data_IF_013319226492
#
_entry.id   IF_013319226492
#
_cell.length_a   1.000
_cell.length_b   1.000
_cell.length_c   1.000
_cell.angle_alpha   90.00
_cell.angle_beta   90.00
_cell.angle_gamma   90.00
#
_symmetry.space_group_name_H-M   'P 1'
#
loop_
_entity.id
_entity.type
_entity.pdbx_description
1 polymer ?
#
# COMPACT_ATOMS: atom_id res chain seq x y z
N UNK A 1 21.86 -42.01 22.75
CA UNK A 1 20.37 -41.85 21.93
C UNK A 1 21.44 -41.15 20.45
N UNK A 2 21.26 -41.27 19.59
CA UNK A 2 22.15 -41.91 18.34
C UNK A 2 21.43 -40.47 17.56
N UNK A 3 22.95 -39.50 16.98
CA UNK A 3 22.48 -38.26 16.26
C UNK A 3 22.63 -39.21 14.36
N UNK A 4 21.51 -39.94 14.09
CA UNK A 4 21.14 -40.22 12.79
C UNK A 4 20.57 -39.91 12.62
N UNK A 5 19.11 -38.89 12.72
CA UNK A 5 17.89 -38.50 12.03
C UNK A 5 18.07 -37.41 11.25
N UNK A 6 19.36 -36.99 11.04
CA UNK A 6 19.09 -35.57 10.33
C UNK A 6 19.44 -35.14 8.91
N UNK A 7 18.88 -36.54 8.34
CA UNK A 7 19.17 -36.88 7.04
C UNK A 7 17.60 -37.40 6.30
N UNK A 8 16.62 -36.65 6.32
CA UNK A 8 15.74 -36.84 5.02
C UNK A 8 16.14 -35.80 3.83
N UNK A 9 15.59 -36.36 2.69
CA UNK A 9 16.30 -35.34 1.30
C UNK A 9 16.61 -34.46 1.66
N UNK A 10 17.56 -33.76 1.07
CA UNK A 10 17.97 -31.93 1.93
C UNK A 10 16.27 -30.75 1.06
N UNK A 11 15.70 -31.45 0.76
CA UNK A 11 14.44 -31.21 -0.12
C UNK A 11 13.75 -30.27 1.13
N UNK A 12 13.56 -30.94 1.75
CA UNK A 12 11.99 -29.86 3.35
C UNK A 12 12.86 -28.64 3.77
N UNK A 13 14.20 -29.14 3.88
CA UNK A 13 14.73 -27.83 5.09
C UNK A 13 15.30 -26.42 3.79
N UNK A 14 15.24 -26.86 3.06
CA UNK A 14 15.70 -26.10 1.87
C UNK A 14 14.11 -25.24 1.19
N UNK A 15 13.21 -26.07 1.68
CA UNK A 15 12.07 -25.39 1.01
C UNK A 15 11.19 -23.86 2.05
N UNK A 16 11.59 -25.03 3.35
CA UNK A 16 11.63 -23.68 4.46
C UNK A 16 11.83 -22.63 4.37
N UNK A 17 13.64 -22.26 3.93
CA UNK A 17 14.24 -21.36 3.80
C UNK A 17 13.59 -20.23 2.96
N UNK A 18 13.24 -21.53 1.34
CA UNK A 18 12.81 -20.19 0.33
C UNK A 18 11.74 -19.52 0.76
N UNK A 19 10.93 -20.35 1.79
CA UNK A 19 9.53 -19.45 2.48
C UNK A 19 9.72 -18.59 3.39
N UNK A 20 10.56 -18.60 4.35
CA UNK A 20 11.26 -18.02 5.32
C UNK A 20 11.69 -16.57 4.16
N UNK A 21 12.43 -17.15 3.05
CA UNK A 21 13.07 -15.59 1.99
C UNK A 21 11.79 -14.95 1.42
N UNK A 22 11.02 -15.73 0.91
CA UNK A 22 9.95 -15.33 0.34
C UNK A 22 9.00 -14.44 1.13
N UNK A 23 8.65 -14.96 2.22
CA UNK A 23 8.09 -14.26 3.10
C UNK A 23 8.27 -13.06 3.33
N UNK A 24 9.88 -12.54 3.68
CA UNK A 24 10.92 -11.76 4.60
C UNK A 24 10.48 -10.70 2.65
N UNK A 25 10.58 -11.36 1.71
CA UNK A 25 10.77 -10.44 0.80
C UNK A 25 9.60 -9.47 0.02
N UNK A 26 8.36 -10.26 0.41
CA UNK A 26 6.96 -10.09 0.18
C UNK A 26 6.78 -9.02 1.03
N UNK A 27 7.10 -9.20 2.40
CA UNK A 27 6.57 -7.85 3.85
C UNK A 27 7.61 -6.91 3.36
N UNK A 28 8.89 -6.92 2.90
CA UNK A 28 9.30 -5.33 2.52
C UNK A 28 9.07 -4.83 1.53
N UNK A 29 8.68 -5.66 0.20
CA UNK A 29 7.87 -5.31 -1.05
C UNK A 29 6.69 -4.62 -0.43
N UNK A 30 5.87 -5.11 0.42
CA UNK A 30 4.33 -4.36 0.56
C UNK A 30 4.15 -3.26 1.64
N UNK A 31 5.80 -3.06 2.31
CA UNK A 31 6.17 -1.69 3.34
C UNK A 31 6.48 -0.79 2.30
N UNK A 32 7.14 -1.30 1.49
CA UNK A 32 7.78 0.25 0.45
C UNK A 32 6.71 0.58 -0.67
N UNK A 33 6.07 -0.51 -0.76
CA UNK A 33 4.57 -0.24 -1.86
C UNK A 33 3.69 0.57 -0.89
N UNK A 34 3.40 -0.11 0.64
CA UNK A 34 2.59 1.34 1.42
C UNK A 34 2.59 2.35 1.81
N UNK A 35 3.77 2.91 1.84
CA UNK A 35 4.73 4.19 1.79
C UNK A 35 4.41 5.06 0.80
N UNK A 36 4.42 3.97 -0.45
CA UNK A 36 4.24 5.08 -1.81
C UNK A 36 2.47 5.25 -1.93
N UNK A 37 1.43 4.30 -1.79
CA UNK A 37 0.19 4.49 -1.64
C UNK A 37 0.05 5.47 -0.56
N UNK A 38 0.75 5.42 0.59
CA UNK A 38 0.19 6.25 1.86
C UNK A 38 0.02 8.28 0.89
N UNK A 39 1.19 7.81 0.71
CA UNK A 39 1.78 9.49 -0.35
C UNK A 39 1.19 10.09 -0.79
N UNK A 40 0.98 8.68 -2.19
CA UNK A 40 -0.76 9.57 -3.03
C UNK A 40 -1.34 9.62 -2.81
N UNK A 41 -2.21 8.59 -1.89
CA UNK A 41 -3.44 8.96 -0.71
C UNK A 41 -3.71 10.61 -0.52
N UNK A 42 -3.15 11.00 0.36
CA UNK A 42 -2.80 12.10 1.10
C UNK A 42 -2.89 13.17 -0.20
N UNK A 43 -1.88 13.07 -1.44
CA UNK A 43 -2.02 13.81 -2.26
C UNK A 43 -3.31 14.06 -2.86
N UNK A 44 -4.10 12.90 -3.02
CA UNK A 44 -5.51 12.63 -4.04
C UNK A 44 -6.18 13.40 -2.89
N UNK A 45 -6.11 13.46 -1.50
CA UNK A 45 -7.05 13.91 -0.85
C UNK A 45 -7.08 15.06 -0.37
N UNK A 46 -6.17 16.01 -0.90
CA UNK A 46 -5.59 16.98 -0.89
C UNK A 46 -6.16 18.34 -1.68
N UNK A 47 -6.46 17.44 -3.25
CA UNK A 47 -6.50 17.68 -4.53
C UNK A 47 -8.07 17.53 -4.42
N UNK A 48 -9.04 16.98 -4.24
CA UNK A 48 -10.29 16.18 -3.92
C UNK A 48 -10.71 17.55 -3.18
N UNK A 49 -9.86 17.56 -2.19
CA UNK A 49 -10.61 19.09 -1.42
C UNK A 49 -10.73 20.07 -1.85
N UNK A 50 -9.29 20.70 -2.58
CA UNK A 50 -8.86 21.89 -3.27
C UNK A 50 -10.18 21.48 -4.69
N UNK A 51 -10.44 20.53 -5.33
CA UNK A 51 -11.47 20.42 -6.89
C UNK A 51 -13.07 20.75 -5.68
N UNK A 52 -13.31 20.30 -4.58
CA UNK A 52 -14.48 20.49 -4.20
C UNK A 52 -15.00 22.12 -3.79
N UNK A 53 -13.81 22.56 -3.02
CA UNK A 53 -13.93 23.94 -2.67
C UNK A 53 -13.72 25.05 -3.53
N UNK A 54 -13.36 25.03 -4.77
CA UNK A 54 -13.34 25.40 -6.72
C UNK A 54 -14.49 25.15 -6.90
N UNK A 55 -15.40 23.89 -6.99
CA UNK A 55 -16.56 23.99 -7.66
C UNK A 55 -17.70 24.33 -6.72
N UNK A 56 -17.65 24.23 -5.39
CA UNK A 56 -18.71 24.57 -4.24
C UNK A 56 -18.50 26.57 -4.48
N UNK A 57 -17.67 27.29 -4.62
CA UNK A 57 -17.12 28.24 -5.14
C UNK A 57 -17.67 29.20 -6.03
N UNK A 58 -17.30 28.86 -7.19
CA UNK A 58 -18.09 28.61 -8.66
C UNK A 58 -19.55 28.49 -8.96
N UNK A 59 -20.26 27.26 -7.63
CA UNK A 59 -21.40 27.05 -7.76
C UNK A 59 -22.02 28.26 -6.95
N UNK A 60 -21.69 28.81 -6.25
CA UNK A 60 -22.03 29.92 -5.24
C UNK A 60 -22.24 31.33 -6.02
N UNK A 61 -20.80 31.20 -6.60
CA UNK A 61 -21.07 32.73 -7.67
C UNK A 61 -22.17 32.37 -8.85
N UNK A 62 -22.38 30.96 -9.60
CA UNK A 62 -23.34 31.39 -10.53
C UNK A 62 -24.69 31.33 -10.01
N UNK A 63 -24.96 30.79 -8.62
CA UNK A 63 -26.54 31.27 -8.41
C UNK A 63 -26.83 32.81 -7.75
N UNK A 64 -24.99 32.97 -7.37
CA UNK A 64 -25.48 34.86 -6.58
C UNK A 64 -25.71 35.73 -7.78
N UNK A 65 -25.60 35.34 -9.33
CA UNK A 65 -25.33 35.91 -10.58
C UNK A 65 -26.86 35.73 -11.27
N UNK A 66 -27.41 34.96 -10.26
CA UNK A 66 -29.23 34.45 -10.92
C UNK A 66 -29.87 34.65 -9.94
N UNK A 67 -29.38 35.52 -8.75
CA UNK A 67 -30.33 36.21 -7.74
C UNK A 67 -30.79 37.72 -8.05
N UNK A 68 -29.12 37.99 -8.55
CA UNK A 68 -29.11 39.62 -9.17
C UNK A 68 -30.08 40.12 -10.35
#
# INVERSE_FOLDING_TARGET
MTGEEVTGPAGPKILRLLYFAGAGFICSFAINKWREIERNSLLQQHQKQRLNHQLSESRNDTVQKVVE
#
